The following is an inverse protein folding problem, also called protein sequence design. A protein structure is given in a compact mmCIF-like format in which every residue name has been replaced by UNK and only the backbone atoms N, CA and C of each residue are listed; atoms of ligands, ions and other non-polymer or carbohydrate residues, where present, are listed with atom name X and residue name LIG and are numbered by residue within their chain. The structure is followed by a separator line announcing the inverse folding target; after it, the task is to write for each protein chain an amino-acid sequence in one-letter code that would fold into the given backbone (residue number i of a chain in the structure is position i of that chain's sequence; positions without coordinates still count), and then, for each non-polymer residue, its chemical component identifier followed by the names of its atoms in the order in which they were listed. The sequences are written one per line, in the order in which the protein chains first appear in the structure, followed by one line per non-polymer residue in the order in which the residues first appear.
data_IF_697854781863
#
_entry.id   IF_697854781863
#
_cell.length_a   1.000
_cell.length_b   1.000
_cell.length_c   1.000
_cell.angle_alpha   90.00
_cell.angle_beta   90.00
_cell.angle_gamma   90.00
#
_symmetry.space_group_name_H-M   'P 1'
#
loop_
_entity.id
_entity.type
_entity.pdbx_description
1 polymer ?
#
# COMPACT_ATOMS: atom_id res chain seq x y z
N UNK A 1 -16.44 -35.88 6.65
CA UNK A 1 -15.65 -35.76 5.53
C UNK A 1 -15.01 -34.07 6.11
N UNK A 2 -13.71 -34.39 5.81
CA UNK A 2 -13.20 -32.63 5.82
C UNK A 2 -13.79 -31.97 4.54
N UNK A 3 -14.35 -31.14 4.57
CA UNK A 3 -14.89 -30.11 3.61
C UNK A 3 -13.64 -29.88 2.29
N UNK A 4 -13.36 -30.51 1.48
CA UNK A 4 -12.11 -30.26 0.09
C UNK A 4 -12.28 -28.85 -0.46
N UNK A 5 -11.15 -27.74 -0.43
CA UNK A 5 -11.22 -26.53 -1.21
C UNK A 5 -10.42 -26.59 -2.07
N UNK A 6 -10.78 -25.97 -3.58
CA UNK A 6 -9.73 -26.04 -4.67
C UNK A 6 -8.25 -24.73 -4.16
N UNK A 7 -8.57 -24.14 -3.46
CA UNK A 7 -7.56 -23.14 -2.87
C UNK A 7 -7.95 -23.27 -1.80
N UNK A 8 -6.52 -23.16 -0.81
CA UNK A 8 -6.26 -21.80 0.42
C UNK A 8 -5.66 -20.86 0.38
N UNK A 9 -5.91 -20.00 0.65
CA UNK A 9 -5.12 -19.08 1.18
C UNK A 9 -4.64 -18.53 2.10
N UNK A 10 -3.67 -18.34 3.12
CA UNK A 10 -3.03 -18.20 4.39
C UNK A 10 -2.66 -16.61 4.51
N UNK A 11 -3.71 -16.13 5.29
CA UNK A 11 -3.44 -14.48 5.64
C UNK A 11 -4.81 -13.63 4.82
N UNK A 12 -5.46 -13.47 5.42
CA UNK A 12 -6.32 -12.17 5.36
C UNK A 12 -5.71 -10.47 5.01
N UNK A 13 -4.69 -10.52 4.87
CA UNK A 13 -4.05 -9.14 4.19
C UNK A 13 -4.64 -8.89 3.08
N UNK A 14 -4.59 -7.38 2.29
CA UNK A 14 -5.35 -7.27 0.96
C UNK A 14 -4.43 -8.11 0.10
N UNK A 15 -3.27 -8.64 0.14
CA UNK A 15 -2.69 -9.41 -0.65
C UNK A 15 -3.51 -10.75 -0.95
N UNK A 16 -3.81 -11.42 0.31
CA UNK A 16 -4.61 -12.63 0.26
C UNK A 16 -6.03 -12.40 0.10
N UNK A 17 -6.59 -11.24 0.34
CA UNK A 17 -7.90 -10.85 0.27
C UNK A 17 -7.92 -10.82 -1.52
N UNK A 18 -7.44 -10.34 -2.46
CA UNK A 18 -6.82 -10.45 -3.71
C UNK A 18 -6.27 -11.59 -4.43
N UNK A 19 -5.88 -12.85 -3.85
CA UNK A 19 -5.60 -13.88 -4.14
C UNK A 19 -7.23 -14.84 -4.31
N UNK A 20 -7.65 -14.51 -2.84
CA UNK A 20 -9.20 -15.42 -3.12
C UNK A 20 -10.09 -14.79 -3.96
N UNK A 21 -10.33 -13.08 -3.83
CA UNK A 21 -11.28 -12.57 -5.07
C UNK A 21 -10.52 -13.14 -6.78
N UNK A 22 -9.77 -13.15 -6.78
CA UNK A 22 -9.29 -13.91 -8.19
C UNK A 22 -9.68 -15.08 -8.61
N UNK A 23 -9.38 -16.15 -7.64
CA UNK A 23 -9.80 -17.64 -7.56
C UNK A 23 -11.14 -17.44 -7.52
N UNK A 24 -12.00 -17.13 -7.03
CA UNK A 24 -13.02 -17.06 -6.54
C UNK A 24 -14.23 -16.28 -7.96
N UNK A 25 -13.97 -15.90 -8.73
CA UNK A 25 -14.10 -14.79 -10.38
C UNK A 25 -13.54 -16.04 -10.88
N UNK A 26 -12.81 -17.26 -10.86
CA UNK A 26 -12.75 -17.99 -11.62
C UNK A 26 -13.68 -19.64 -10.82
N UNK A 27 -14.26 -19.36 -10.24
CA UNK A 27 -15.42 -20.24 -9.76
C UNK A 27 -14.87 -21.53 -8.59
N UNK A 28 -13.57 -21.15 -8.20
CA UNK A 28 -12.90 -21.95 -7.43
C UNK A 28 -13.53 -21.89 -5.49
N UNK A 29 -13.76 -22.63 -5.10
CA UNK A 29 -13.99 -23.11 -3.61
C UNK A 29 -12.69 -22.45 -2.84
N UNK A 30 -12.64 -21.78 -2.09
CA UNK A 30 -11.73 -21.24 -1.64
C UNK A 30 -11.72 -20.97 0.06
N UNK A 31 -10.56 -21.17 1.01
CA UNK A 31 -11.36 -21.15 1.95
C UNK A 31 -9.66 -19.73 2.82
N UNK A 32 -9.96 -18.62 3.17
CA UNK A 32 -9.13 -18.30 3.76
C UNK A 32 -8.86 -18.20 5.25
N UNK A 33 -7.63 -18.66 6.00
CA UNK A 33 -7.27 -18.33 6.92
C UNK A 33 -6.28 -17.93 7.47
N UNK A 34 -6.96 -17.10 8.76
CA UNK A 34 -6.19 -15.91 9.28
C UNK A 34 -6.03 -16.09 10.90
N UNK A 35 -4.49 -15.81 11.27
CA UNK A 35 -4.28 -16.35 12.71
C UNK A 35 -4.56 -15.79 13.96
N UNK A 36 -5.67 -14.14 13.33
CA UNK A 36 -5.92 -13.33 14.21
C UNK A 36 -7.62 -13.13 14.05
N UNK A 37 -7.95 -12.70 15.08
CA UNK A 37 -9.32 -12.38 14.46
C UNK A 37 -9.73 -11.40 13.59
N UNK A 38 -9.24 -11.11 12.78
CA UNK A 38 -9.04 -9.64 12.12
C UNK A 38 -8.12 -9.24 11.17
N UNK A 39 -7.82 -8.96 10.30
CA UNK A 39 -6.58 -8.58 9.51
C UNK A 39 -6.06 -7.53 10.54
N UNK A 40 -4.94 -7.39 11.27
CA UNK A 40 -3.56 -6.59 12.15
C UNK A 40 -2.83 -5.95 11.71
N UNK A 41 -2.01 -6.34 10.21
CA UNK A 41 -1.04 -6.28 9.48
C UNK A 41 -0.81 -4.88 9.17
N UNK A 42 0.26 -4.79 7.90
CA UNK A 42 0.05 -3.85 7.28
C UNK A 42 -0.86 -3.05 6.50
N UNK A 43 -1.97 -3.73 6.02
CA UNK A 43 -2.98 -3.46 5.21
C UNK A 43 -3.85 -2.80 6.01
N UNK A 44 -3.96 -2.52 7.30
CA UNK A 44 -4.97 -1.59 7.71
C UNK A 44 -3.73 -0.35 8.83
N UNK A 45 -2.65 -0.61 8.83
CA UNK A 45 -1.59 0.39 9.66
C UNK A 45 -1.12 1.17 8.49
N UNK A 46 -1.65 1.36 7.35
CA UNK A 46 -0.96 2.70 6.20
C UNK A 46 -2.15 3.64 5.99
N UNK A 47 -1.90 4.41 5.00
CA UNK A 47 -2.66 5.69 4.26
C UNK A 47 -4.22 4.87 3.96
N UNK A 48 -4.70 3.82 3.43
CA UNK A 48 -5.62 3.52 3.04
C UNK A 48 -5.85 4.67 1.05
N UNK A 49 -4.30 4.65 0.79
CA UNK A 49 -3.95 5.69 -0.29
C UNK A 49 -3.61 4.52 -1.34
N UNK A 50 -4.44 4.32 -2.34
CA UNK A 50 -4.12 3.20 -3.52
C UNK A 50 -3.40 4.43 -4.31
N UNK A 51 -2.55 4.46 -4.52
CA UNK A 51 -0.92 5.19 -5.38
C UNK A 51 -0.76 5.03 -6.32
N UNK A 52 -0.69 5.27 -7.62
CA UNK A 52 -0.64 4.75 -9.08
C UNK A 52 0.44 6.00 -9.18
N UNK A 53 0.47 7.14 -9.07
CA UNK A 53 1.44 7.91 -9.47
C UNK A 53 2.51 7.89 -8.83
N UNK A 54 3.79 7.89 -9.50
CA UNK A 54 5.01 7.36 -8.91
C UNK A 54 5.45 6.26 -8.31
N UNK A 55 4.53 5.18 -9.09
CA UNK A 55 4.95 3.52 -8.58
C UNK A 55 6.07 3.53 -9.86
N UNK A 56 6.87 2.68 -9.62
CA UNK A 56 8.01 2.20 -10.62
C UNK A 56 7.48 2.19 -12.03
N UNK A 57 8.41 2.35 -12.75
CA UNK A 57 8.09 2.21 -14.52
C UNK A 57 7.67 0.81 -14.76
N UNK A 58 6.81 0.19 -15.68
CA UNK A 58 6.87 -0.87 -16.59
C UNK A 58 5.29 -1.91 -15.77
N UNK A 59 5.90 -3.16 -15.24
CA UNK A 59 5.24 -3.81 -14.55
C UNK A 59 4.60 -3.57 -13.62
N UNK A 60 5.42 -3.21 -12.84
CA UNK A 60 4.97 -2.61 -11.10
C UNK A 60 3.50 -1.41 -11.59
N UNK A 61 3.61 -0.32 -12.10
CA UNK A 61 2.56 0.57 -12.10
C UNK A 61 1.80 -0.31 -13.20
N UNK A 62 1.49 -0.88 -14.03
CA UNK A 62 0.18 -1.56 -14.33
C UNK A 62 -0.24 -2.54 -14.05
N UNK A 63 0.53 -3.25 -12.98
CA UNK A 63 0.20 -3.73 -11.67
C UNK A 63 -0.80 -2.88 -10.55
N UNK A 64 -0.67 -1.26 -10.51
CA UNK A 64 -0.95 -0.58 -9.37
C UNK A 64 -2.36 -0.23 -10.60
N UNK A 65 -2.28 0.09 -12.15
CA UNK A 65 -3.44 0.57 -12.53
C UNK A 65 -4.46 -0.28 -12.48
N UNK A 66 -4.10 -1.71 -12.69
CA UNK A 66 -5.08 -3.10 -12.89
C UNK A 66 -5.90 -3.09 -11.33
N UNK A 67 -4.86 -2.74 -10.21
CA UNK A 67 -5.19 -2.96 -9.16
C UNK A 67 -6.62 -1.57 -8.64
N UNK A 68 -6.45 -0.81 -9.22
CA UNK A 68 -6.95 0.69 -8.70
C UNK A 68 -8.78 0.16 -9.67
N UNK A 69 -8.40 -0.51 -10.83
CA UNK A 69 -9.57 -0.44 -11.37
C UNK A 69 -10.52 -1.91 -10.62
N UNK A 70 -9.96 -2.78 -10.61
CA UNK A 70 -10.12 -3.98 -9.34
C UNK A 70 -10.70 -3.33 -8.37
N UNK A 71 -9.84 -2.08 -7.58
CA UNK A 71 -10.66 -1.25 -6.06
C UNK A 71 -12.34 -0.76 -7.26
N UNK A 72 -12.09 0.20 -8.05
CA UNK A 72 -13.70 0.70 -8.75
C UNK A 72 -14.25 -0.34 -8.81
N UNK A 73 -14.19 -1.25 -9.27
CA UNK A 73 -15.28 -2.12 -10.11
C UNK A 73 -16.13 -2.99 -8.46
N UNK A 74 -15.06 -3.20 -7.53
CA UNK A 74 -15.80 -3.78 -6.06
C UNK A 74 -16.18 -3.04 -5.12
N UNK A 75 -16.34 -1.47 -4.90
CA UNK A 75 -16.12 -0.48 -4.01
C UNK A 75 -17.89 -0.48 -3.34
N UNK A 76 -18.28 -0.13 -4.71
CA UNK A 76 -20.06 -0.24 -4.31
C UNK A 76 -20.63 -1.57 -3.97
N UNK A 77 -20.25 -2.41 -4.39
CA UNK A 77 -20.52 -3.88 -4.15
C UNK A 77 -20.41 -4.83 -2.45
N UNK A 78 -19.04 -3.92 -2.17
CA UNK A 78 -18.53 -3.77 -0.93
C UNK A 78 -19.25 -3.14 0.08
N UNK A 79 -19.92 -2.29 -0.19
CA UNK A 79 -20.27 -0.90 0.73
C UNK A 79 -18.92 0.10 1.32
N UNK A 80 -17.75 -0.23 0.21
CA UNK A 80 -16.68 0.55 0.94
C UNK A 80 -16.26 2.01 0.33
N UNK A 81 -16.34 3.36 1.34
CA UNK A 81 -16.38 4.39 0.51
C UNK A 81 -15.28 4.66 0.00
N UNK A 82 -15.33 5.33 -1.23
CA UNK A 82 -14.08 6.20 -1.77
C UNK A 82 -14.39 7.95 -0.79
N UNK A 83 -13.37 8.06 -0.01
CA UNK A 83 -13.37 9.22 0.44
C UNK A 83 -12.93 10.13 -0.23
N UNK A 84 -12.31 9.79 -0.95
CA UNK A 84 -11.60 11.10 -2.39
C UNK A 84 -10.98 10.56 -3.39
N UNK A 85 -10.60 11.44 -4.15
CA UNK A 85 -9.74 10.48 -5.86
C UNK A 85 -8.98 11.93 -5.87
N UNK A 86 -7.65 11.08 -6.39
CA UNK A 86 -6.35 11.70 -7.09
C UNK A 86 -5.81 12.26 -6.05
N UNK A 87 -4.42 12.44 -6.62
CA UNK A 87 -3.60 13.30 -5.58
C UNK A 87 -2.94 14.62 -6.14
N UNK A 88 -2.47 15.38 -5.46
CA UNK A 88 -2.38 16.95 -5.38
C UNK A 88 -0.45 16.90 -5.00
N UNK A 89 0.23 17.38 -6.02
CA UNK A 89 1.80 17.54 -5.43
C UNK A 89 2.27 19.11 -5.80
N UNK A 90 2.31 20.34 -4.56
CA UNK A 90 2.96 21.11 -4.78
C UNK A 90 4.41 21.09 -5.18
N UNK A 91 4.74 21.70 -5.67
CA UNK A 91 6.08 21.65 -6.72
C UNK A 91 6.81 22.83 -5.53
N UNK A 92 7.36 23.23 -4.39
CA UNK A 92 7.80 24.42 -3.92
C UNK A 92 9.42 24.56 -3.87
N UNK A 93 10.09 23.59 -4.50
CA UNK A 93 11.24 23.58 -5.24
C UNK A 93 11.29 23.98 -6.97
N UNK A 94 11.90 24.51 -7.64
CA UNK A 94 12.54 24.80 -9.12
C UNK A 94 12.41 23.45 -9.44
N UNK A 95 13.26 22.64 -9.05
CA UNK A 95 13.99 21.42 -9.47
C UNK A 95 12.47 20.28 -9.24
N UNK A 96 11.84 20.82 -8.42
CA UNK A 96 10.26 19.10 -7.72
C UNK A 96 9.53 20.16 -9.41
N UNK A 97 9.27 21.16 -9.95
CA UNK A 97 8.68 21.09 -11.18
C UNK A 97 9.20 20.87 -12.05
N UNK A 98 10.23 20.91 -12.27
CA UNK A 98 11.26 20.15 -13.97
C UNK A 98 11.11 18.55 -13.74
N UNK A 99 11.09 18.10 -12.34
CA UNK A 99 10.51 16.60 -12.41
C UNK A 99 8.96 16.51 -12.69
N UNK A 100 7.88 17.09 -12.17
CA UNK A 100 6.43 17.26 -12.77
C UNK A 100 6.06 17.01 -14.18
N UNK A 101 7.16 18.34 -14.75
CA UNK A 101 6.53 17.94 -16.01
C UNK A 101 7.85 17.43 -16.99
N UNK A 102 8.40 16.50 -16.42
CA UNK A 102 8.98 15.32 -16.96
C UNK A 102 8.54 14.32 -16.84
N UNK A 103 7.92 14.16 -15.49
CA UNK A 103 6.91 12.85 -15.48
C UNK A 103 5.75 12.53 -16.08
N UNK A 104 5.25 14.28 -16.52
CA UNK A 104 3.80 14.51 -17.68
C UNK A 104 4.07 13.99 -18.75
N UNK A 105 5.68 13.78 -19.13
CA UNK A 105 5.59 13.11 -20.31
C UNK A 105 6.81 11.70 -20.35
N UNK A 106 6.05 11.18 -19.60
CA UNK A 106 6.60 9.41 -19.12
C UNK A 106 4.35 8.79 -19.64
N UNK A 107 4.29 7.68 -19.97
CA UNK A 107 3.15 6.77 -20.00
C UNK A 107 2.52 6.77 -18.26
N UNK A 108 3.32 7.08 -17.76
CA UNK A 108 2.80 7.30 -15.96
C UNK A 108 1.87 8.56 -15.75
N UNK A 109 2.49 9.37 -16.90
CA UNK A 109 1.97 10.92 -16.40
C UNK A 109 0.58 10.76 -17.25
N UNK A 110 0.34 9.91 -17.98
CA UNK A 110 -0.76 10.16 -18.85
C UNK A 110 -2.17 10.53 -18.08
N UNK A 111 -3.25 11.44 -18.39
CA UNK A 111 -3.81 12.02 -17.65
C UNK A 111 -3.35 12.70 -16.43
N UNK A 112 -2.49 12.88 -15.81
CA UNK A 112 -2.07 14.01 -15.16
C UNK A 112 -1.92 15.38 -15.82
N UNK A 113 -1.73 16.15 -15.03
CA UNK A 113 -1.44 17.89 -15.65
C UNK A 113 -0.89 18.32 -14.47
N UNK A 114 -0.35 19.67 -14.67
CA UNK A 114 -0.34 20.76 -14.53
C UNK A 114 -1.84 21.24 -13.85
N UNK A 115 -2.03 21.94 -12.63
CA UNK A 115 -2.48 22.75 -12.23
C UNK A 115 -2.19 24.01 -11.77
N UNK A 116 -3.42 25.13 -12.21
CA UNK A 116 -2.95 26.59 -11.37
C UNK A 116 -3.25 25.99 -9.68
N UNK A 117 -2.71 27.13 -8.98
CA UNK A 117 -3.05 27.14 -7.57
C UNK A 117 -4.54 27.54 -6.99
N UNK A 118 -5.47 28.29 -8.13
CA UNK A 118 -6.83 28.27 -7.57
C UNK A 118 -7.15 26.90 -7.33
N UNK A 119 -7.25 26.22 -8.94
CA UNK A 119 -7.94 24.73 -8.86
C UNK A 119 -7.17 23.42 -8.01
N UNK A 120 -5.86 23.96 -7.57
CA UNK A 120 -5.34 23.17 -6.16
C UNK A 120 -6.07 23.87 -4.86
N UNK A 121 -6.36 24.99 -4.56
CA UNK A 121 -6.95 25.89 -3.47
C UNK A 121 -8.25 25.14 -3.69
N UNK A 122 -9.17 25.24 -4.24
CA UNK A 122 -10.09 24.85 -4.78
C UNK A 122 -10.42 23.36 -4.31
N UNK A 123 -9.53 22.29 -4.40
CA UNK A 123 -9.22 21.36 -4.28
C UNK A 123 -9.10 20.85 -2.43
N UNK A 124 -8.21 21.65 -2.17
CA UNK A 124 -7.88 21.62 -0.97
C UNK A 124 -7.50 22.84 -0.43
N UNK A 125 -8.16 23.43 0.26
CA UNK A 125 -8.79 24.80 0.88
C UNK A 125 -7.46 24.97 2.05
N UNK A 126 -6.42 24.17 2.45
CA UNK A 126 -5.70 24.35 3.09
C UNK A 126 -4.54 24.42 2.87
N UNK A 127 -4.34 24.08 1.42
CA UNK A 127 -3.06 23.91 1.24
C UNK A 127 -1.92 25.19 0.93
N UNK A 128 -0.86 25.49 1.57
CA UNK A 128 0.25 26.35 1.23
C UNK A 128 0.70 26.92 0.32
N UNK A 129 0.28 27.53 -0.96
CA UNK A 129 0.34 28.05 -2.31
C UNK A 129 1.34 29.30 -2.12
N UNK A 130 1.64 29.34 -1.04
CA UNK A 130 3.35 30.69 -1.33
C UNK A 130 4.34 29.99 -1.42
N UNK A 131 4.94 30.83 -2.66
CA UNK A 131 6.28 30.28 -2.63
C UNK A 131 6.04 28.67 -3.83
N UNK A 132 4.78 28.35 -3.93
CA UNK A 132 4.83 27.19 -4.98
C UNK A 132 5.00 27.30 -6.38
N UNK A 133 5.45 27.14 -7.20
CA UNK A 133 6.03 27.40 -8.74
C UNK A 133 4.58 26.46 -9.46
N UNK A 134 4.38 25.37 -9.34
CA UNK A 134 3.64 24.33 -10.11
C UNK A 134 2.98 23.41 -8.97
N UNK A 135 1.62 22.70 -9.28
CA UNK A 135 1.18 21.62 -8.88
C UNK A 135 0.51 20.50 -10.13
N UNK A 136 1.66 19.34 -10.01
CA UNK A 136 1.16 18.46 -10.17
C UNK A 136 -0.17 17.62 -9.58
N UNK A 137 -1.27 16.99 -10.84
CA UNK A 137 -2.15 16.31 -10.13
C UNK A 137 -2.12 15.34 -10.68
N UNK A 138 -2.77 14.23 -10.61
CA UNK A 138 -3.14 13.14 -10.73
C UNK A 138 -4.50 12.74 -10.24
N UNK A 139 -5.27 12.15 -11.68
CA UNK A 139 -6.38 11.45 -11.19
C UNK A 139 -6.60 10.33 -10.72
N UNK A 140 -5.70 9.70 -11.06
CA UNK A 140 -5.83 8.04 -10.52
C UNK A 140 -5.88 7.24 -9.62
N UNK A 141 -5.38 7.77 -8.31
CA UNK A 141 -5.33 7.63 -6.89
C UNK A 141 -7.01 7.61 -6.19
N UNK A 142 -7.00 6.41 -5.50
CA UNK A 142 -7.67 6.11 -4.41
C UNK A 142 -7.67 6.26 -3.27
N UNK A 143 -8.70 6.63 -2.19
CA UNK A 143 -8.40 6.49 -0.93
C UNK A 143 -9.81 6.00 -0.41
N UNK A 144 -9.60 4.83 0.36
CA UNK A 144 -10.12 4.14 1.44
C UNK A 144 -10.01 4.29 2.92
N UNK A 145 -10.78 4.42 3.25
CA UNK A 145 -10.52 3.69 4.90
C UNK A 145 -10.17 2.38 4.98
N UNK A 146 -8.98 1.83 5.45
CA UNK A 146 -8.05 0.26 5.21
C UNK A 146 -8.73 -0.25 6.20
N UNK A 147 -9.25 0.42 7.93
CA UNK A 147 -9.38 -0.20 8.71
C UNK A 147 -11.38 -0.74 8.75
N UNK A 148 -11.73 -0.28 7.97
CA UNK A 148 -13.10 -0.43 7.19
C UNK A 148 -13.29 -1.38 6.44
N UNK A 149 -12.34 -0.93 4.88
CA UNK A 149 -12.40 -1.96 3.86
C UNK A 149 -11.74 -3.53 3.83
N UNK A 150 -11.25 -3.63 4.64
CA UNK A 150 -10.55 -4.90 5.20
C UNK A 150 -11.78 -5.97 5.40
N UNK A 151 -12.51 -5.02 6.72
CA UNK A 151 -13.58 -6.22 7.05
C UNK A 151 -14.61 -6.62 6.01
N UNK A 152 -14.95 -5.50 6.00
CA UNK A 152 -16.18 -5.43 4.80
C UNK A 152 -15.58 -6.24 3.25
N UNK A 153 -14.52 -6.19 2.64
CA UNK A 153 -14.36 -6.69 1.62
C UNK A 153 -14.29 -8.42 2.35
N UNK A 154 -14.15 -8.74 3.40
CA UNK A 154 -13.76 -10.22 3.68
C UNK A 154 -15.36 -10.73 3.52
N UNK A 155 -16.51 -10.24 4.40
CA UNK A 155 -17.85 -9.66 4.68
C UNK A 155 -18.40 -10.01 3.34
N UNK A 156 -18.23 -9.22 2.28
CA UNK A 156 -18.40 -9.50 1.11
C UNK A 156 -17.95 -10.71 0.13
N UNK A 157 -16.90 -11.01 -0.03
CA UNK A 157 -16.29 -12.37 -0.39
C UNK A 157 -16.97 -13.78 0.29
N UNK A 158 -17.60 -13.41 1.50
CA UNK A 158 -18.05 -14.74 2.07
C UNK A 158 -19.62 -14.73 1.80
N UNK A 159 -20.04 -13.33 1.71
CA UNK A 159 -21.77 -13.44 0.97
C UNK A 159 -21.96 -13.27 -0.47
N UNK A 160 -21.03 -12.71 -1.35
CA UNK A 160 -21.29 -12.67 -2.36
C UNK A 160 -20.59 -14.11 -3.13
N UNK A 161 -19.52 -14.25 -2.86
CA UNK A 161 -18.51 -15.13 -3.75
C UNK A 161 -18.33 -16.57 -2.72
N UNK A 162 -19.05 -17.03 -1.46
CA UNK A 162 -19.25 -17.96 -1.16
C UNK A 162 -17.62 -18.35 -0.71
N UNK A 163 -16.50 -17.54 -0.22
CA UNK A 163 -14.96 -17.51 0.48
C UNK A 163 -15.05 -18.48 1.78
N UNK A 164 -15.01 -19.35 2.32
CA UNK A 164 -14.98 -19.55 3.80
C UNK A 164 -13.94 -18.68 4.67
N UNK A 165 -13.80 -17.86 5.69
CA UNK A 165 -13.31 -17.27 6.36
C UNK A 165 -12.84 -18.30 7.92
N UNK A 166 -11.69 -18.23 8.33
CA UNK A 166 -10.81 -19.19 8.93
C UNK A 166 -9.95 -18.20 10.11
N UNK A 167 -10.71 -17.25 11.05
CA UNK A 167 -10.39 -16.38 11.62
C UNK A 167 -9.82 -16.67 13.08
N UNK A 168 -8.94 -16.55 13.92
CA UNK A 168 -8.25 -17.04 14.77
C UNK A 168 -7.62 -18.33 14.51
N UNK A 169 -7.20 -18.82 13.60
CA UNK A 169 -6.58 -20.18 12.95
C UNK A 169 -5.31 -20.01 12.31
N UNK A 170 -4.43 -20.41 13.10
CA UNK A 170 -2.88 -20.49 12.55
C UNK A 170 -2.57 -21.66 11.68
N UNK A 171 -1.82 -21.54 11.01
CA UNK A 171 -1.43 -22.51 10.08
C UNK A 171 -0.20 -22.87 10.37
N UNK A 172 0.44 -24.44 10.67
CA UNK A 172 1.62 -24.50 11.64
C UNK A 172 2.51 -25.18 10.51
N UNK A 173 2.12 -26.09 9.46
CA UNK A 173 2.26 -26.98 8.55
C UNK A 173 1.22 -27.00 6.87
N UNK A 174 2.41 -27.31 6.38
CA UNK A 174 1.63 -27.45 4.63
C UNK A 174 2.38 -28.90 4.14
N UNK A 175 1.89 -29.57 4.59
CA UNK A 175 2.24 -31.21 3.60
C UNK A 175 1.31 -31.67 2.47
N UNK A 176 1.21 -31.61 1.07
CA UNK A 176 1.08 -31.68 -0.11
C UNK A 176 -0.52 -30.69 -0.11
N UNK A 177 -1.77 -31.59 0.07
CA UNK A 177 -2.70 -30.81 0.13
C UNK A 177 -3.50 -30.74 1.20
N UNK A 178 -2.87 -31.27 2.26
CA UNK A 178 -2.82 -31.30 3.89
C UNK A 178 -1.96 -29.98 4.47
N UNK A 179 -3.31 -28.89 5.20
CA UNK A 179 -3.07 -28.25 5.98
C UNK A 179 -3.28 -28.19 7.45
N UNK A 180 -1.42 -28.01 8.38
CA UNK A 180 -2.36 -28.38 9.49
C UNK A 180 -2.75 -26.72 10.20
N UNK A 181 -3.25 -27.00 11.20
CA UNK A 181 -4.08 -25.71 11.74
C UNK A 181 -4.07 -26.15 13.07
N UNK A 182 -3.86 -24.51 14.01
CA UNK A 182 -4.24 -24.58 15.77
C UNK A 182 -5.56 -25.68 15.58
N UNK A 183 -6.60 -25.61 14.74
CA UNK A 183 -8.09 -25.89 14.99
C UNK A 183 -8.05 -26.89 14.21
N UNK A 184 -7.27 -27.82 14.24
CA UNK A 184 -7.35 -29.48 13.48
C UNK A 184 -6.95 -29.06 11.69
N UNK A 185 -7.36 -29.93 10.71
CA UNK A 185 -6.78 -29.71 9.29
C UNK A 185 -7.76 -29.73 8.42
N UNK A 186 -7.14 -28.94 7.54
CA UNK A 186 -7.95 -27.93 6.59
C UNK A 186 -7.23 -28.93 5.08
N UNK A 187 -8.34 -29.75 4.10
CA UNK A 187 -7.52 -29.76 3.05
C UNK A 187 -7.91 -29.19 1.67
N UNK A 188 -6.78 -29.18 1.05
CA UNK A 188 -7.22 -28.09 -0.46
C UNK A 188 -5.96 -28.89 -1.18
N UNK A 189 -6.46 -28.73 -2.51
CA UNK A 189 -5.62 -28.81 -3.92
C UNK A 189 -4.69 -27.73 -3.92
N UNK A 190 -4.57 -26.41 -3.75
CA UNK A 190 -3.50 -25.35 -3.81
C UNK A 190 -3.71 -24.66 -2.82
N UNK A 191 -2.13 -23.84 -2.45
CA UNK A 191 -1.98 -22.88 -1.43
C UNK A 191 -1.30 -21.63 -1.84
N UNK A 192 -1.92 -20.64 -1.07
CA UNK A 192 -1.58 -19.25 -1.53
C UNK A 192 -1.10 -19.03 -0.14
N UNK A 193 0.32 -18.43 0.12
CA UNK A 193 0.59 -17.80 1.72
C UNK A 193 1.26 -16.63 1.25
N UNK A 194 0.70 -15.82 2.13
CA UNK A 194 0.44 -14.00 1.61
C UNK A 194 1.31 -13.67 3.70
N UNK A 195 2.37 -14.14 3.61
CA UNK A 195 2.38 -14.14 5.26
C UNK A 195 3.23 -12.70 5.64
N UNK A 196 2.84 -11.28 4.83
CA UNK A 196 3.19 -10.17 5.00
C UNK A 196 4.44 -9.79 5.32
N UNK A 197 5.13 -9.26 6.16
CA UNK A 197 6.17 -9.34 7.24
C UNK A 197 6.62 -10.44 8.06
N UNK A 198 6.00 -11.32 7.86
CA UNK A 198 6.54 -12.57 8.83
C UNK A 198 7.58 -13.78 7.66
N UNK A 199 8.42 -13.77 8.31
CA UNK A 199 10.03 -14.29 7.50
C UNK A 199 9.93 -15.53 8.40
N UNK A 200 9.28 -16.09 9.33
CA UNK A 200 9.86 -16.98 10.19
C UNK A 200 9.01 -18.57 10.74
N UNK A 201 7.62 -17.81 10.00
CA UNK A 201 6.42 -18.91 10.68
C UNK A 201 6.85 -20.35 9.16
N UNK A 202 6.27 -19.54 8.24
CA UNK A 202 6.15 -20.91 6.86
C UNK A 202 7.18 -20.16 5.81
N UNK A 203 7.77 -21.49 5.55
CA UNK A 203 8.65 -21.35 4.40
C UNK A 203 10.29 -20.50 4.70
N UNK A 204 10.37 -20.51 5.82
CA UNK A 204 12.04 -19.48 6.40
C UNK A 204 13.10 -19.98 5.51
N UNK A 205 13.30 -20.77 5.38
CA UNK A 205 14.33 -21.15 4.36
C UNK A 205 14.27 -20.71 2.70
N UNK A 206 13.25 -20.78 2.44
CA UNK A 206 12.93 -19.88 1.01
C UNK A 206 12.95 -18.34 1.12
N UNK A 207 12.62 -17.85 2.49
CA UNK A 207 12.31 -16.35 2.32
C UNK A 207 13.85 -15.63 2.64
N UNK A 208 14.70 -16.40 3.26
CA UNK A 208 16.22 -16.73 3.80
C UNK A 208 17.21 -16.35 2.76
N UNK A 209 16.46 -17.22 1.18
CA UNK A 209 17.37 -16.60 0.05
C UNK A 209 17.35 -14.81 -0.46
N UNK A 210 16.50 -14.02 -0.04
CA UNK A 210 16.23 -13.39 -0.56
C UNK A 210 16.62 -11.86 0.47
N UNK A 211 17.70 -11.30 0.29
CA UNK A 211 17.55 -9.76 1.07
C UNK A 211 16.93 -8.96 1.23
N UNK A 212 15.23 -9.48 2.14
CA UNK A 212 14.19 -8.91 2.55
C UNK A 212 15.09 -8.15 4.22
N UNK A 213 14.48 -7.33 4.28
CA UNK A 213 14.27 -6.16 5.60
C UNK A 213 13.01 -5.89 6.23
N UNK A 214 12.67 -5.85 7.48
CA UNK A 214 11.35 -5.52 7.89
C UNK A 214 11.72 -3.56 7.50
N UNK A 215 10.39 -2.77 6.80
CA UNK A 215 10.70 -1.35 7.15
C UNK A 215 9.34 -1.30 8.16
N UNK A 216 9.98 -0.69 9.37
CA UNK A 216 8.80 0.22 10.36
C UNK A 216 8.73 1.42 9.95
N UNK A 217 7.20 1.83 10.03
CA UNK A 217 6.73 3.26 9.72
C UNK A 217 6.05 3.46 11.08
N UNK A 218 6.53 5.04 11.09
CA UNK A 218 5.72 5.43 12.24
C UNK A 218 4.56 6.52 11.42
N UNK A 219 3.23 6.52 12.01
CA UNK A 219 2.83 7.38 11.21
C UNK A 219 1.74 7.84 12.60
N UNK A 220 0.76 8.94 12.37
CA UNK A 220 0.22 10.03 12.84
C UNK A 220 -1.72 10.12 12.45
N UNK A 221 -2.33 10.06 12.64
CA UNK A 221 -3.63 10.67 12.84
C UNK A 221 -3.78 12.03 13.33
N UNK A 222 -4.27 13.19 12.59
CA UNK A 222 -4.20 14.93 12.94
C UNK A 222 -5.52 15.43 12.85
N UNK A 223 -6.28 15.66 13.75
CA UNK A 223 -7.41 16.02 14.12
C UNK A 223 -6.98 17.74 13.85
N UNK A 224 -7.67 18.51 12.22
CA UNK A 224 -8.04 20.20 12.16
C UNK A 224 -8.48 20.56 13.40
N UNK A 225 -8.47 21.40 13.55
CA UNK A 225 -9.06 22.48 14.75
C UNK A 225 -10.24 23.11 14.00
N UNK A 226 -10.37 23.10 12.66
CA UNK A 226 -11.53 23.69 12.56
C UNK A 226 -11.62 22.53 11.29
N UNK A 227 -13.14 22.38 10.96
CA UNK A 227 -13.85 21.27 9.52
C UNK A 227 -12.70 22.38 8.02
N UNK A 228 -11.96 20.98 8.02
CA UNK A 228 -11.08 21.25 6.94
C UNK A 228 -11.32 20.23 5.47
N UNK A 229 -11.63 20.42 4.03
CA UNK A 229 -12.02 19.69 3.13
C UNK A 229 -10.25 19.40 2.83
N UNK A 230 -10.64 17.93 1.94
CA UNK A 230 -9.30 17.50 1.08
C UNK A 230 -10.06 16.56 -0.12
N UNK A 231 -10.25 17.17 -1.04
CA UNK A 231 -10.97 16.61 -2.43
C UNK A 231 -9.79 15.46 -3.40
N UNK A 232 -8.52 15.79 -2.56
CA UNK A 232 -7.83 14.53 -3.41
C UNK A 232 -6.34 14.21 -1.93
N UNK A 233 -5.85 13.52 -2.40
CA UNK A 233 -4.20 12.86 -1.26
C UNK A 233 -3.40 14.29 -1.58
N UNK A 234 -2.50 14.79 -0.54
CA UNK A 234 -1.52 15.44 -1.07
C UNK A 234 -0.04 14.86 -0.43
N UNK A 235 0.44 14.61 -1.27
CA UNK A 235 2.09 14.15 -1.22
C UNK A 235 2.77 16.25 -1.58
N UNK A 236 3.82 16.02 -0.42
CA UNK A 236 5.30 17.02 -0.50
C UNK A 236 6.15 16.84 -1.82
N UNK A 237 6.64 17.67 -2.40
CA UNK A 237 8.01 17.77 -3.54
C UNK A 237 8.91 16.58 -2.74
N UNK A 238 8.98 16.53 -1.65
CA UNK A 238 9.87 15.22 -1.73
C UNK A 238 9.72 13.99 -1.96
N UNK A 239 8.30 13.65 -2.57
CA UNK A 239 8.00 12.26 -2.69
C UNK A 239 8.53 11.81 -4.33
N UNK A 240 8.79 13.52 -5.05
CA UNK A 240 9.25 13.18 -6.01
C UNK A 240 10.78 12.48 -6.08
N UNK A 241 11.45 12.95 -5.17
CA UNK A 241 12.86 12.46 -5.02
C UNK A 241 12.43 11.10 -4.31
N UNK A 242 11.80 10.15 -4.03
CA UNK A 242 11.73 8.89 -3.18
C UNK A 242 10.84 8.02 -4.02
N UNK A 243 9.36 8.81 -4.69
CA UNK A 243 8.93 7.43 -5.75
C UNK A 243 9.56 7.16 -6.87
N UNK A 244 10.17 5.32 -6.99
CA UNK A 244 11.02 5.88 -8.12
C UNK A 244 10.07 6.52 -9.15
N UNK A 245 8.42 6.26 -9.64
CA UNK A 245 8.50 6.52 -10.90
C UNK A 245 8.28 7.49 -10.93
N UNK A 246 8.96 8.47 -10.36
CA UNK A 246 9.81 10.06 -10.57
C UNK A 246 11.33 10.21 -10.23
N UNK A 247 11.67 9.46 -9.25
CA UNK A 247 12.55 9.73 -8.59
C UNK A 247 14.08 8.81 -9.68
N UNK A 248 13.69 8.20 -10.45
CA UNK A 248 14.42 7.56 -11.61
C UNK A 248 14.32 8.01 -12.64
N UNK A 249 13.51 9.35 -12.84
CA UNK A 249 13.68 10.37 -13.61
C UNK A 249 15.11 10.71 -13.62
N UNK A 250 15.71 10.91 -14.84
CA UNK A 250 17.35 12.02 -14.90
C UNK A 250 17.10 13.19 -14.14
N UNK A 251 15.84 14.17 -14.50
CA UNK A 251 15.41 15.63 -13.51
C UNK A 251 15.66 15.48 -12.31
N UNK A 252 15.41 14.21 -11.75
CA UNK A 252 14.81 14.25 -10.12
C UNK A 252 16.30 14.51 -9.73
N UNK A 253 17.42 14.39 -10.45
CA UNK A 253 18.97 14.17 -9.90
C UNK A 253 19.02 15.99 -8.73
N UNK A 254 18.57 16.06 -9.23
CA UNK A 254 18.61 17.95 -9.04
C UNK A 254 18.35 18.10 -8.22
N UNK A 255 16.88 18.12 -7.53
CA UNK A 255 16.09 17.52 -6.50
C UNK A 255 16.93 16.79 -5.36
N UNK A 256 17.30 15.30 -5.75
CA UNK A 256 17.74 14.72 -5.05
C UNK A 256 19.10 15.41 -3.81
N UNK A 257 19.66 15.99 -4.27
CA UNK A 257 21.03 16.97 -3.97
C UNK A 257 20.46 17.80 -3.06
N UNK A 258 19.41 18.79 -3.30
CA UNK A 258 19.08 20.24 -3.04
C UNK A 258 18.27 19.74 -1.80
N UNK A 259 17.48 18.40 -2.01
CA UNK A 259 17.11 17.67 -0.50
C UNK A 259 17.96 16.91 0.35
N UNK A 260 19.26 16.66 -0.02
CA UNK A 260 20.27 16.06 0.80
C UNK A 260 20.89 17.21 1.60
N UNK A 261 20.67 18.54 1.71
CA UNK A 261 21.28 19.66 2.00
C UNK A 261 20.28 19.97 3.17
N UNK A 262 19.55 20.31 2.44
CA UNK A 262 18.44 21.09 3.04
C UNK A 262 17.60 20.39 3.75
N UNK A 263 16.80 19.32 3.84
CA UNK A 263 16.08 18.32 4.25
C UNK A 263 17.09 16.97 5.04
N UNK A 264 18.10 17.10 5.41
CA UNK A 264 19.16 16.11 5.75
C UNK A 264 18.47 15.19 6.69
N UNK A 265 17.84 15.91 7.32
CA UNK A 265 17.14 15.08 8.43
C UNK A 265 16.17 14.18 8.56
N UNK A 266 15.17 14.96 7.78
CA UNK A 266 14.11 13.93 7.51
C UNK A 266 14.46 12.76 6.12
N UNK A 267 14.79 13.37 5.30
CA UNK A 267 15.38 11.94 4.05
C UNK A 267 16.18 10.84 4.58
N UNK A 268 17.38 11.39 6.08
CA UNK A 268 17.76 10.42 6.86
C UNK A 268 16.91 9.48 7.50
N UNK A 269 15.27 9.74 8.07
CA UNK A 269 14.22 9.20 8.33
C UNK A 269 13.47 8.82 7.79
N UNK A 270 13.51 8.95 6.17
CA UNK A 270 12.28 8.29 5.43
C UNK A 270 11.24 9.14 5.00
N UNK A 271 11.32 10.51 5.51
CA UNK A 271 10.24 11.33 5.29
C UNK A 271 10.19 12.30 3.98
N UNK A 272 8.71 11.92 3.65
CA UNK A 272 8.64 12.72 2.13
C UNK A 272 7.24 13.13 2.30
N UNK A 273 6.26 13.26 3.37
CA UNK A 273 4.68 13.42 3.59
C UNK A 273 4.07 13.02 2.68
N UNK A 274 2.99 12.43 3.45
CA UNK A 274 0.92 11.59 2.41
C UNK A 274 0.51 12.39 3.67
N UNK A 275 -0.15 12.87 3.03
CA UNK A 275 -1.67 13.15 4.38
C UNK A 275 -3.15 12.81 3.30
N UNK A 276 -3.97 12.08 3.93
CA UNK A 276 -4.99 11.75 3.47
C UNK A 276 -6.16 11.99 4.10
N UNK A 277 -7.44 12.64 4.01
CA UNK A 277 -8.75 12.67 4.93
C UNK A 277 -9.55 11.06 4.98
N UNK A 278 -9.71 10.62 6.14
CA UNK A 278 -10.52 10.06 6.60
C UNK A 278 -11.72 10.15 7.15
N UNK A 279 -13.18 10.07 6.86
CA UNK A 279 -14.82 10.14 6.90
C UNK A 279 -15.03 11.09 8.17
N UNK A 280 -14.48 11.26 8.81
CA UNK A 280 -14.40 11.78 10.13
C UNK A 280 -13.78 13.30 10.28
N UNK A 281 -13.10 13.52 9.05
CA UNK A 281 -12.62 14.58 8.65
C UNK A 281 -11.07 14.69 9.44
N UNK A 282 -10.84 13.84 10.39
CA UNK A 282 -9.34 14.03 10.67
C UNK A 282 -8.41 13.17 9.54
N UNK A 283 -7.04 13.88 9.35
CA UNK A 283 -5.69 13.19 8.31
C UNK A 283 -4.87 12.22 8.93
N UNK A 284 -5.14 11.48 8.12
CA UNK A 284 -3.94 10.19 8.10
C UNK A 284 -2.77 11.19 7.46
N UNK A 285 -1.31 11.02 8.40
CA UNK A 285 -0.23 11.84 8.12
C UNK A 285 0.85 10.95 8.38
N UNK A 286 1.91 10.82 7.12
CA UNK A 286 2.78 10.20 7.85
C UNK A 286 4.11 10.03 6.39
N UNK A 287 5.00 9.28 6.33
CA UNK A 287 5.28 8.83 7.11
C UNK A 287 7.34 8.45 7.25
N UNK A 288 7.73 8.05 8.52
CA UNK A 288 8.98 7.66 8.69
C UNK A 288 9.34 6.08 8.14
N UNK A 289 10.50 5.80 7.57
CA UNK A 289 11.33 4.65 7.36
C UNK A 289 12.51 4.43 7.71
N UNK A 290 12.53 3.32 8.65
CA UNK A 290 13.44 2.48 9.11
C UNK A 290 13.65 1.03 9.16
N UNK A 291 15.06 1.10 8.00
CA UNK A 291 14.67 -0.45 7.58
C UNK A 291 15.87 -1.34 8.72
N UNK A 292 15.23 -2.20 8.70
CA UNK A 292 16.15 -3.74 9.82
C UNK A 292 15.72 -5.05 9.56
N UNK A 293 16.46 -5.79 10.15
CA UNK A 293 15.92 -7.23 10.36
C UNK A 293 14.82 -7.65 11.51
N UNK A 294 14.32 -6.39 12.19
CA UNK A 294 13.37 -6.35 13.20
C UNK A 294 12.61 -5.59 13.06
N UNK A 295 11.34 -5.38 13.62
CA UNK A 295 10.79 -3.85 13.52
C UNK A 295 10.91 -3.22 15.14
N UNK A 296 10.92 -1.79 14.58
CA UNK A 296 11.30 -1.38 15.77
C UNK A 296 9.82 -0.99 16.76
N UNK A 297 9.96 -1.31 17.99
CA UNK A 297 8.75 -1.17 18.59
C UNK A 297 8.12 0.24 19.09
N UNK A 298 9.23 0.84 19.61
CA UNK A 298 8.78 2.21 19.90
C UNK A 298 8.45 3.63 19.15
N UNK A 299 7.55 3.86 19.36
CA UNK A 299 7.96 5.32 18.33
C UNK A 299 8.35 6.60 19.13
N UNK A 300 9.06 7.54 18.05
CA UNK A 300 10.51 8.56 18.14
C UNK A 300 9.52 9.95 18.02
N UNK A 301 9.27 10.33 19.33
CA UNK A 301 9.06 12.14 18.83
C UNK A 301 9.62 12.80 17.81
N UNK A 302 10.95 12.56 17.91
CA UNK A 302 11.63 13.23 16.44
C UNK A 302 11.32 13.37 15.42
N UNK A 303 10.52 11.69 14.95
CA UNK A 303 10.18 11.76 13.69
C UNK A 303 8.68 12.06 13.82
N UNK A 304 7.75 12.22 14.75
CA UNK A 304 6.59 13.17 14.72
C UNK A 304 6.89 14.24 14.50
N UNK A 305 7.66 14.88 15.15
CA UNK A 305 8.27 16.64 14.89
C UNK A 305 9.01 16.27 13.47
N UNK A 306 9.31 15.83 13.11
CA UNK A 306 9.86 16.09 11.36
C UNK A 306 8.76 15.71 10.35
N UNK A 307 7.54 14.92 10.90
CA UNK A 307 6.48 15.02 10.11
C UNK A 307 5.61 15.86 10.01
N UNK A 308 5.69 16.53 11.16
CA UNK A 308 4.74 17.65 11.70
C UNK A 308 4.88 19.08 11.14
N UNK A 309 6.45 19.19 11.02
CA UNK A 309 7.49 20.42 10.18
C UNK A 309 7.53 20.29 8.82
N UNK A 310 6.75 19.11 8.19
CA UNK A 310 6.61 19.01 6.67
C UNK A 310 5.33 19.07 6.60
N UNK A 311 4.29 18.50 7.48
CA UNK A 311 2.95 19.36 7.67
C UNK A 311 2.66 20.29 7.38
N UNK A 312 3.43 21.01 8.44
CA UNK A 312 3.10 22.77 8.45
C UNK A 312 3.19 23.53 7.35
N UNK A 313 4.27 23.20 6.94
CA UNK A 313 5.04 23.68 5.62
C UNK A 313 3.82 23.27 4.57
N UNK A 314 3.34 22.45 4.50
CA UNK A 314 2.71 22.13 2.93
C UNK A 314 0.85 22.69 3.57
N UNK A 315 0.77 22.56 4.62
CA UNK A 315 -1.16 23.16 5.33
C UNK A 315 -0.92 24.14 6.18
N UNK A 316 -2.15 25.09 5.93
CA UNK A 316 -2.36 26.42 6.60
C UNK A 316 -3.88 25.18 7.58
N UNK A 317 -3.40 24.51 8.96
CA UNK A 317 -4.04 24.13 9.85
C UNK A 317 -4.07 24.84 11.02
N UNK A 318 -4.07 25.53 11.43
CA UNK A 318 -3.62 26.07 12.72
C UNK A 318 -3.87 25.44 13.87
N UNK A 319 -3.64 25.27 15.20
CA UNK A 319 -4.50 24.64 16.09
C UNK A 319 -5.32 22.94 15.81
N UNK A 320 -4.27 21.91 14.86
CA UNK A 320 -4.23 20.83 14.79
C UNK A 320 -3.93 20.23 15.75
N UNK A 321 -4.09 18.65 16.28
CA UNK A 321 -4.05 17.99 17.30
C UNK A 321 -3.60 16.81 16.65
N UNK A 322 -2.90 16.09 17.55
CA UNK A 322 -2.63 14.16 17.04
C UNK A 322 -2.64 13.81 18.09
N UNK A 323 -4.17 13.05 17.61
CA UNK A 323 -4.77 12.67 18.55
C UNK A 323 -4.63 10.58 18.39
N UNK A 324 -4.25 10.37 17.34
CA UNK A 324 -3.47 8.76 17.05
C UNK A 324 -1.95 9.01 16.54
N UNK A 325 -1.63 7.71 17.20
CA UNK A 325 0.11 7.06 16.60
C UNK A 325 0.01 5.91 16.72
N UNK A 326 0.59 5.45 15.76
CA UNK A 326 0.86 4.00 15.33
C UNK A 326 2.04 3.71 14.69
N UNK A 327 2.57 2.63 14.93
CA UNK A 327 3.57 1.72 13.95
C UNK A 327 3.20 0.57 12.82
N UNK A 328 3.55 0.98 11.64
CA UNK A 328 3.60 0.11 10.67
C UNK A 328 4.49 -0.46 10.51
N UNK A 329 4.17 -2.32 9.46
CA UNK A 329 5.99 -2.89 9.39
C UNK A 329 5.25 -3.55 7.86
N UNK A 330 6.12 -3.82 7.05
CA UNK A 330 6.09 -4.63 6.04
C UNK A 330 7.63 -4.61 5.30
N UNK A 331 7.46 -6.21 4.41
CA UNK A 331 8.35 -6.80 4.14
C UNK A 331 9.10 -5.81 3.07
N UNK A 332 10.45 -5.35 3.00
CA UNK A 332 11.08 -4.57 2.08
C UNK A 332 12.00 -5.44 1.11
N UNK A 333 12.58 -4.65 -0.08
CA UNK A 333 13.72 -5.48 -0.62
C UNK A 333 13.96 -4.49 -1.57
N UNK A 334 14.96 -4.21 -1.79
CA UNK A 334 15.77 -3.39 -2.82
C UNK A 334 15.71 -3.60 -4.27
N UNK A 335 15.66 -4.33 -4.34
CA UNK A 335 15.83 -5.56 -5.41
C UNK A 335 14.45 -5.48 -6.51
N UNK A 336 13.27 -5.92 -5.62
CA UNK A 336 12.12 -6.19 -6.17
C UNK A 336 10.68 -5.70 -5.46
N UNK A 337 9.96 -5.30 -6.30
CA UNK A 337 8.46 -4.79 -5.44
C UNK A 337 7.60 -6.42 -5.27
N UNK A 338 7.99 -6.82 -5.65
CA UNK A 338 6.98 -8.68 -5.25
C UNK A 338 7.88 -9.20 -5.07
N UNK A 339 7.72 -10.65 -3.95
CA UNK A 339 8.55 -11.72 -4.38
C UNK A 339 7.26 -12.80 -4.14
N UNK A 340 7.52 -13.33 -5.34
CA UNK A 340 6.85 -15.17 -5.49
C UNK A 340 7.53 -16.00 -5.36
N UNK A 341 7.83 -16.91 -4.62
CA UNK A 341 7.97 -18.36 -4.76
C UNK A 341 7.61 -19.41 -4.92
N UNK A 342 7.65 -20.58 -5.59
CA UNK A 342 7.31 -21.24 -5.68
C UNK A 342 8.15 -22.66 -4.52
N UNK A 343 7.78 -22.78 -3.79
CA UNK A 343 7.80 -24.23 -2.43
C UNK A 343 7.47 -25.15 -2.76
N UNK A 344 6.65 -25.58 -3.74
CA UNK A 344 5.80 -26.49 -4.28
C UNK A 344 5.38 -26.43 -5.02
N UNK A 345 4.72 -27.33 -6.52
CA UNK A 345 4.31 -26.94 -7.63
C UNK A 345 2.61 -26.71 -7.16
N UNK A 346 2.22 -27.25 -6.04
CA UNK A 346 0.50 -26.48 -5.65
C UNK A 346 1.03 -25.49 -4.70
N UNK A 347 1.90 -24.61 -4.10
CA UNK A 347 2.10 -23.72 -3.41
C UNK A 347 2.70 -22.49 -4.14
N UNK A 348 2.03 -21.30 -3.90
CA UNK A 348 2.70 -20.05 -3.96
C UNK A 348 2.97 -18.99 -2.86
N UNK A 349 4.54 -18.84 -2.51
CA UNK A 349 4.62 -18.08 -1.09
C UNK A 349 4.33 -16.39 -1.95
N UNK A 350 3.40 -15.18 -1.59
CA UNK A 350 3.26 -14.32 -1.93
C UNK A 350 3.66 -13.22 -1.07
N UNK A 351 4.63 -12.26 -1.74
CA UNK A 351 4.89 -10.75 -0.50
C UNK A 351 5.21 -9.52 -1.09
N UNK A 352 4.58 -8.53 -0.74
CA UNK A 352 4.96 -7.27 -1.89
C UNK A 352 5.75 -6.70 -0.84
N UNK A 353 6.94 -6.14 -1.53
CA UNK A 353 8.53 -5.86 -0.56
C UNK A 353 8.71 -4.84 -0.64
N UNK A 354 7.40 -3.68 -1.14
CA UNK A 354 7.87 -2.18 -0.81
C UNK A 354 6.33 -1.42 -0.19
N UNK A 355 5.62 -1.76 0.19
CA UNK A 355 4.55 -1.18 1.10
C UNK A 355 3.73 -0.86 -0.16
N UNK A 356 3.41 -1.52 -1.12
CA UNK A 356 2.29 -0.88 -2.19
C UNK A 356 1.29 -1.80 -2.10
N UNK A 357 1.04 -2.73 -1.09
CA UNK A 357 -0.24 -3.42 -0.72
C UNK A 357 -1.31 -3.72 -1.38
N UNK A 358 -1.78 -1.94 -1.15
CA UNK A 358 -2.92 -1.18 -1.21
C UNK A 358 -3.44 -1.15 -2.37
N UNK A 359 -1.85 -0.53 -3.40
CA UNK A 359 -1.88 -0.21 -4.55
C UNK A 359 -1.62 -1.77 -5.69
N UNK A 360 -1.49 -2.19 -5.05
CA UNK A 360 -1.25 -3.70 -6.18
C UNK A 360 -1.58 -4.89 -5.98
N UNK A 361 -2.54 -5.15 -4.79
CA UNK A 361 -2.49 -6.48 -4.01
C UNK A 361 -3.52 -7.40 -4.78
N UNK A 362 -4.70 -6.28 -5.73
CA UNK A 362 -5.68 -7.36 -6.08
C UNK A 362 -5.47 -7.43 -7.76
N UNK A 363 -4.44 -7.21 -8.47
CA UNK A 363 -4.01 -7.42 -9.83
C UNK A 363 -2.64 -8.77 -9.37
N UNK A 364 -2.12 -7.92 -8.13
CA UNK A 364 -1.14 -9.60 -7.96
C UNK A 364 -1.46 -10.47 -7.73
N UNK A 365 -3.08 -10.89 -7.08
CA UNK A 365 -3.91 -11.86 -6.95
C UNK A 365 -4.54 -12.63 -8.05
N UNK A 366 -5.11 -11.73 -9.04
CA UNK A 366 -5.06 -12.17 -10.42
C UNK A 366 -3.90 -12.89 -11.10
N UNK A 367 -2.21 -12.34 -11.07
CA UNK A 367 -1.39 -12.98 -11.25
C UNK A 367 -0.81 -14.29 -10.96
N UNK A 368 -0.93 -14.11 -9.44
CA UNK A 368 -0.64 -15.01 -8.68
C UNK A 368 -1.61 -16.74 -9.06
N UNK A 369 -3.06 -16.21 -9.34
CA UNK A 369 -3.87 -17.49 -10.14
C UNK A 369 -3.90 -17.70 -11.05
N UNK A 370 -3.28 -16.97 -12.12
CA UNK A 370 -3.14 -17.50 -13.49
C UNK A 370 -1.79 -18.02 -13.38
N UNK A 371 -1.00 -17.58 -12.35
CA UNK A 371 0.46 -18.53 -12.75
C UNK A 371 0.13 -20.05 -11.49
N UNK A 372 -0.82 -20.12 -10.78
CA UNK A 372 -0.71 -21.29 -10.03
C UNK A 372 -1.72 -22.06 -11.00
N UNK A 373 -2.68 -22.18 -11.75
CA UNK A 373 -3.50 -22.37 -12.80
C UNK A 373 -3.25 -22.63 -13.97
N UNK A 374 -1.91 -21.98 -14.51
CA UNK A 374 -1.81 -21.93 -15.84
C UNK A 374 -0.47 -22.83 -16.14
N UNK A 375 -0.60 -23.15 -17.43
CA UNK A 375 0.99 -24.20 -17.85
C UNK A 375 1.62 -24.06 -17.95
N UNK A 376 2.30 -22.79 -18.07
CA UNK A 376 3.51 -22.26 -18.19
C UNK A 376 3.58 -20.73 -17.36
N UNK A 377 4.95 -21.18 -15.94
CA UNK A 377 5.23 -20.31 -15.20
C UNK A 377 5.69 -18.92 -15.79
N UNK A 378 5.29 -17.74 -14.71
CA UNK A 378 5.69 -16.41 -14.80
C UNK A 378 6.89 -15.85 -14.44
N UNK A 379 7.35 -15.15 -15.05
CA UNK A 379 8.64 -14.03 -14.47
C UNK A 379 8.05 -13.09 -13.47
N UNK A 380 8.64 -13.19 -12.73
CA UNK A 380 8.06 -12.01 -11.69
C UNK A 380 9.28 -10.46 -11.35
N UNK A 381 8.72 -9.56 -11.92
CA UNK A 381 9.43 -8.40 -11.47
C UNK A 381 9.08 -7.49 -10.38
#
# INVERSE_FOLDING_TARGET
MAKAYDLAVVGAGIVGIGVALAAARQGKKVVVIERNARAVGASIRNFGFVTISGQKAGAHWQRAMRARDVWAEIVDEADIAIIHHGLVMPARRPEAGVVAEAFLKTPMGEKCRLMTKAEASDLVPSLRLDGVETVLYSPHELRVESSEALPKLAAWLEARHKVDFRWNTAVRAIDGTRIETSHGTIEADAVVVCPGDDFSTLFPDVIAKHPLTICTLQMLRVAPAQPSRFGAAVMSDMSLARYEGFADLPEAQALKRRLDVEEAESRAAGIHLIAVQSADGSLVVGDSHVYGNAQQPFASERFDRLILDEFDRVFDLPGRTVVNRWIGTYASSKERTVLVERPADHVRLVMVTGGTGASTGFALGEQVIDDLYASTSRTWE
#
